data_IF_350977627381
#
_entry.id   IF_350977627381
#
_cell.length_a   1.000
_cell.length_b   1.000
_cell.length_c   1.000
_cell.angle_alpha   90.00
_cell.angle_beta   90.00
_cell.angle_gamma   90.00
#
_symmetry.space_group_name_H-M   'P 1'
#
loop_
_entity.id
_entity.type
_entity.pdbx_description
1 polymer ?
#
# COMPACT_ATOMS: atom_id res chain seq x y z
N UNK A 1 6.53 -18.58 22.82
CA UNK A 1 6.45 -19.05 21.41
C UNK A 1 5.78 -18.60 20.11
N UNK A 2 5.28 -17.27 20.26
CA UNK A 2 4.92 -16.48 18.85
C UNK A 2 6.12 -15.61 18.85
N UNK A 3 6.85 -15.03 19.66
CA UNK A 3 7.99 -14.36 18.75
C UNK A 3 8.67 -14.71 17.39
N UNK A 4 9.42 -16.13 18.10
CA UNK A 4 9.79 -17.13 17.43
C UNK A 4 8.88 -17.37 15.99
N UNK A 5 7.96 -17.41 16.05
CA UNK A 5 7.09 -17.65 14.58
C UNK A 5 6.99 -16.64 14.03
N UNK A 6 6.81 -15.54 14.11
CA UNK A 6 6.36 -14.21 13.44
C UNK A 6 8.04 -13.98 12.93
N UNK A 7 8.69 -14.15 13.84
CA UNK A 7 10.33 -13.97 12.81
C UNK A 7 10.77 -14.49 11.66
N UNK A 8 9.83 -15.63 12.07
CA UNK A 8 10.30 -17.02 10.77
C UNK A 8 9.49 -16.52 9.57
N UNK A 9 7.96 -16.48 9.58
CA UNK A 9 7.29 -15.86 8.59
C UNK A 9 7.75 -14.59 8.09
N UNK A 10 8.27 -13.43 8.95
CA UNK A 10 8.84 -12.27 8.05
C UNK A 10 10.15 -12.65 7.58
N UNK A 11 11.15 -13.48 7.51
CA UNK A 11 12.12 -14.14 7.44
C UNK A 11 11.99 -14.97 5.94
N UNK A 12 11.07 -15.81 5.90
CA UNK A 12 10.57 -16.51 4.93
C UNK A 12 9.98 -15.92 3.95
N UNK A 13 8.91 -14.31 3.70
CA UNK A 13 8.32 -13.75 3.01
C UNK A 13 9.05 -12.35 2.42
N UNK A 14 10.23 -11.80 3.12
CA UNK A 14 10.99 -10.85 3.07
C UNK A 14 11.41 -10.65 1.62
N UNK A 15 12.36 -11.20 1.46
CA UNK A 15 12.66 -11.68 -0.14
C UNK A 15 11.61 -11.22 -1.13
N UNK A 16 10.38 -11.60 -0.83
CA UNK A 16 9.32 -11.77 -2.07
C UNK A 16 8.65 -10.21 -2.20
N UNK A 17 8.46 -9.27 -0.12
CA UNK A 17 8.36 -8.44 0.06
C UNK A 17 8.63 -7.40 -0.44
N UNK A 18 10.16 -7.66 -0.02
CA UNK A 18 11.29 -6.73 -0.56
C UNK A 18 11.60 -6.56 -2.02
N UNK A 19 10.95 -7.68 -3.21
CA UNK A 19 10.86 -7.69 -4.45
C UNK A 19 9.73 -6.37 -5.07
N UNK A 20 8.79 -6.92 -4.13
CA UNK A 20 7.12 -5.77 -4.25
C UNK A 20 7.81 -4.57 -4.43
N UNK A 21 7.85 -4.10 -2.81
CA UNK A 21 8.14 -2.81 -2.94
C UNK A 21 8.89 -2.31 -3.44
N UNK A 22 10.64 -2.86 -4.56
CA UNK A 22 11.16 -2.43 -5.61
C UNK A 22 10.66 -2.34 -6.29
N UNK A 23 9.56 -3.40 -7.26
CA UNK A 23 8.20 -3.10 -8.28
C UNK A 23 7.72 -1.26 -8.06
N UNK A 24 7.46 -1.44 -7.04
CA UNK A 24 6.24 -0.56 -6.47
C UNK A 24 6.76 0.89 -6.49
N UNK A 25 8.06 0.81 -5.94
CA UNK A 25 9.32 2.38 -6.32
C UNK A 25 9.49 2.30 -7.84
N UNK A 26 8.84 2.00 -8.89
CA UNK A 26 9.41 2.11 -9.93
C UNK A 26 10.38 1.88 -10.69
N UNK A 27 10.80 0.60 -10.32
CA UNK A 27 12.30 -0.11 -10.97
C UNK A 27 11.66 -0.57 -12.54
N UNK A 28 12.41 -0.27 -13.26
CA UNK A 28 12.34 -0.36 -14.57
C UNK A 28 12.82 -2.14 -14.79
N UNK A 29 11.85 -2.72 -15.77
CA UNK A 29 12.67 -4.39 -15.77
C UNK A 29 12.86 -4.38 -17.44
N UNK A 30 13.89 -4.46 -17.52
CA UNK A 30 14.40 -4.48 -18.49
C UNK A 30 14.39 -5.79 -18.96
N UNK A 31 14.97 -7.11 -18.43
CA UNK A 31 14.40 -8.80 -18.82
C UNK A 31 13.32 -9.20 -17.47
N UNK A 32 12.01 -9.31 -18.59
CA UNK A 32 10.90 -9.80 -17.65
C UNK A 32 10.91 -11.20 -17.49
N UNK A 33 11.77 -12.11 -18.78
CA UNK A 33 11.35 -13.24 -18.06
C UNK A 33 12.33 -13.66 -17.19
N UNK A 34 13.74 -12.79 -16.60
CA UNK A 34 14.73 -13.25 -15.79
C UNK A 34 13.83 -13.24 -14.39
N UNK A 35 13.25 -11.73 -14.25
CA UNK A 35 11.98 -11.43 -13.34
C UNK A 35 11.29 -12.61 -12.91
N UNK A 36 10.15 -12.78 -13.66
CA UNK A 36 9.34 -13.91 -13.69
C UNK A 36 9.94 -15.56 -12.83
N UNK A 37 11.15 -15.67 -13.36
CA UNK A 37 11.98 -16.58 -12.78
C UNK A 37 12.13 -16.84 -11.56
N UNK A 38 12.58 -15.60 -11.16
CA UNK A 38 13.34 -14.72 -10.02
C UNK A 38 11.57 -15.03 -8.83
N UNK A 39 11.21 -14.47 -9.30
CA UNK A 39 9.29 -14.98 -8.66
C UNK A 39 8.95 -16.00 -8.23
N UNK A 40 8.96 -16.52 -9.13
CA UNK A 40 8.26 -18.24 -9.12
C UNK A 40 9.63 -19.13 -8.09
N UNK A 41 11.00 -18.56 -8.59
CA UNK A 41 11.29 -19.11 -7.40
C UNK A 41 11.31 -18.60 -5.90
N UNK A 42 11.10 -17.40 -5.98
CA UNK A 42 10.85 -17.32 -4.49
C UNK A 42 9.69 -17.97 -3.79
N UNK A 43 8.71 -17.74 -4.60
CA UNK A 43 7.31 -18.25 -4.16
C UNK A 43 7.14 -20.13 -3.82
N UNK A 44 8.03 -20.48 -4.72
CA UNK A 44 8.47 -21.81 -4.17
C UNK A 44 9.41 -22.16 -3.05
N UNK A 45 10.38 -21.50 -2.92
CA UNK A 45 11.21 -20.97 -1.97
C UNK A 45 10.55 -21.01 -0.25
N UNK A 46 9.54 -19.92 -0.97
CA UNK A 46 8.59 -19.78 0.71
C UNK A 46 7.64 -21.03 0.72
N UNK A 47 7.37 -21.59 -0.53
CA UNK A 47 6.06 -22.94 0.07
C UNK A 47 7.15 -23.91 0.45
N UNK A 48 8.36 -24.32 0.01
CA UNK A 48 9.14 -25.33 0.79
C UNK A 48 9.08 -24.81 2.27
N UNK A 49 9.54 -23.54 2.46
CA UNK A 49 10.39 -23.43 3.49
C UNK A 49 8.82 -23.28 4.94
N UNK A 50 8.05 -22.93 4.21
CA UNK A 50 6.35 -23.35 4.85
C UNK A 50 6.06 -24.59 5.52
N UNK A 51 6.37 -25.24 4.19
CA UNK A 51 6.22 -26.87 4.82
C UNK A 51 7.02 -27.37 5.49
N UNK A 52 8.47 -27.07 5.54
CA UNK A 52 9.23 -27.26 6.52
C UNK A 52 9.43 -26.93 8.17
N UNK A 53 8.78 -25.68 7.89
CA UNK A 53 8.40 -25.19 9.08
C UNK A 53 7.11 -25.44 9.85
N UNK A 54 6.63 -26.41 9.13
CA UNK A 54 5.36 -27.35 10.21
C UNK A 54 4.04 -27.12 9.49
N UNK A 55 4.33 -25.88 8.47
CA UNK A 55 2.39 -25.26 7.99
C UNK A 55 1.46 -25.99 7.63
N UNK A 56 0.57 -26.40 7.46
CA UNK A 56 -0.42 -26.73 7.05
C UNK A 56 -1.05 -26.31 5.41
N UNK A 57 -1.07 -27.67 4.92
CA UNK A 57 -1.34 -27.47 3.13
C UNK A 57 -2.10 -26.13 3.06
N UNK A 58 -2.85 -26.05 3.68
CA UNK A 58 -4.09 -24.79 3.79
C UNK A 58 -3.36 -23.21 3.94
N UNK A 59 -2.76 -23.07 5.19
CA UNK A 59 -2.18 -22.08 5.65
C UNK A 59 -1.38 -22.24 4.71
N UNK A 60 -0.24 -22.81 4.02
CA UNK A 60 0.65 -22.23 3.32
C UNK A 60 0.33 -21.51 1.92
N UNK A 61 -0.80 -22.52 1.52
CA UNK A 61 -1.23 -22.08 0.10
C UNK A 61 -2.07 -20.37 0.87
N UNK A 62 -2.67 -20.37 1.70
CA UNK A 62 -3.24 -18.89 1.99
C UNK A 62 -2.46 -17.60 2.12
N UNK A 63 -1.24 -18.06 2.81
CA UNK A 63 0.02 -17.26 2.87
C UNK A 63 1.04 -17.32 1.39
N UNK A 64 0.86 -18.16 0.53
CA UNK A 64 1.08 -17.84 -0.73
C UNK A 64 0.96 -17.25 -2.00
N UNK A 65 -0.66 -17.19 -1.62
CA UNK A 65 -1.49 -16.75 -2.52
C UNK A 65 -1.67 -15.35 -2.41
N UNK A 66 -1.49 -14.58 -1.30
CA UNK A 66 -0.84 -13.23 -0.40
C UNK A 66 -0.06 -12.61 -1.71
N UNK A 67 1.30 -13.34 -1.24
CA UNK A 67 2.22 -12.83 -1.85
C UNK A 67 2.28 -12.94 -3.72
N UNK A 68 1.63 -14.27 -4.19
CA UNK A 68 1.22 -13.83 -5.15
C UNK A 68 0.53 -13.14 -6.00
N UNK A 69 -0.28 -12.32 -5.50
CA UNK A 69 -1.30 -11.68 -5.22
C UNK A 69 -0.56 -10.34 -5.48
N UNK A 70 0.40 -9.77 -4.56
CA UNK A 70 1.03 -8.75 -4.45
C UNK A 70 2.13 -8.44 -5.30
N UNK A 71 2.86 -9.28 -5.90
CA UNK A 71 3.82 -9.15 -6.78
C UNK A 71 3.28 -9.23 -8.11
N UNK A 72 2.02 -9.92 -8.47
CA UNK A 72 1.22 -9.78 -9.88
C UNK A 72 0.59 -8.32 -9.91
N UNK A 73 0.35 -7.73 -8.73
CA UNK A 73 -0.65 -6.64 -8.49
C UNK A 73 0.82 -5.29 -8.80
N UNK A 74 1.90 -5.79 -8.24
CA UNK A 74 3.05 -4.43 -8.30
C UNK A 74 3.78 -4.55 -9.59
N UNK A 75 4.25 -5.36 -9.87
CA UNK A 75 4.30 -5.98 -12.14
C UNK A 75 2.86 -5.19 -12.76
N UNK A 76 1.62 -5.58 -12.64
CA UNK A 76 1.14 -5.45 -13.62
C UNK A 76 0.73 -3.68 -13.24
N UNK A 77 0.47 -3.20 -12.41
CA UNK A 77 0.49 -1.87 -12.26
C UNK A 77 0.71 -1.09 -11.68
N UNK A 78 2.20 -0.78 -12.04
CA UNK A 78 3.39 0.22 -12.02
C UNK A 78 2.97 1.26 -13.34
N UNK A 79 2.63 1.18 -14.48
CA UNK A 79 1.90 2.21 -14.96
C UNK A 79 3.42 2.20 -16.04
N UNK A 80 3.65 1.49 -16.33
CA UNK A 80 4.73 1.05 -17.32
C UNK A 80 4.09 -0.40 -18.29
N UNK A 81 4.41 -0.37 -19.59
CA UNK A 81 3.97 -1.52 -20.44
C UNK A 81 5.60 -1.59 -21.14
N UNK A 82 6.45 -2.50 -19.98
CA UNK A 82 7.65 -2.79 -20.38
C UNK A 82 7.85 -4.63 -20.28
N UNK A 83 8.83 -5.12 -20.39
CA UNK A 83 9.01 -6.66 -20.96
C UNK A 83 8.42 -7.36 -19.62
N UNK A 84 8.25 -6.97 -18.49
CA UNK A 84 8.09 -7.30 -17.40
C UNK A 84 6.43 -7.29 -17.40
N UNK A 85 5.84 -6.21 -17.60
CA UNK A 85 4.41 -6.42 -18.08
C UNK A 85 3.74 -6.94 -18.73
N UNK A 86 5.00 -7.38 -20.04
CA UNK A 86 4.37 -8.20 -21.19
C UNK A 86 4.27 -9.84 -20.52
N UNK A 87 5.26 -10.10 -19.80
CA UNK A 87 5.62 -11.58 -19.48
C UNK A 87 4.09 -12.03 -18.61
N UNK A 88 4.45 -10.89 -17.32
CA UNK A 88 3.39 -11.40 -16.70
C UNK A 88 2.01 -11.38 -16.92
N UNK A 89 1.61 -10.42 -18.00
CA UNK A 89 0.06 -10.60 -18.62
C UNK A 89 -0.18 -11.67 -19.22
N UNK A 90 0.99 -12.20 -19.69
CA UNK A 90 0.71 -14.28 -20.46
C UNK A 90 0.47 -14.61 -18.88
N UNK A 91 1.13 -14.66 -18.52
CA UNK A 91 0.75 -16.03 -16.78
C UNK A 91 1.16 -15.41 -15.83
N UNK A 92 0.30 -14.87 -15.09
CA UNK A 92 0.24 -13.78 -13.79
C UNK A 92 0.83 -15.37 -12.81
N UNK A 93 1.29 -15.16 -11.24
CA UNK A 93 1.87 -15.93 -10.76
C UNK A 93 0.36 -16.76 -10.37
N UNK A 94 -0.29 -15.85 -9.98
CA UNK A 94 -1.97 -16.59 -9.52
C UNK A 94 -2.50 -17.44 -10.58
N UNK A 95 -2.15 -17.51 -11.48
CA UNK A 95 -2.99 -18.24 -12.61
C UNK A 95 -2.01 -19.65 -12.74
N UNK A 96 -0.64 -19.29 -12.94
CA UNK A 96 0.49 -20.63 -12.79
C UNK A 96 0.51 -20.77 -11.23
N UNK A 97 0.52 -20.49 -10.06
CA UNK A 97 0.12 -21.29 -9.06
C UNK A 97 -1.12 -21.71 -8.41
N UNK A 98 -2.17 -20.87 -9.22
CA UNK A 98 -3.83 -21.61 -8.27
C UNK A 98 -4.34 -21.44 -9.28
N UNK A 99 -4.32 -20.98 -10.38
CA UNK A 99 -5.10 -21.73 -11.61
C UNK A 99 -6.49 -20.06 -11.42
N UNK A 100 -6.15 -19.00 -11.35
CA UNK A 100 -7.34 -18.12 -11.13
C UNK A 100 -6.51 -17.22 -11.65
N UNK A 101 -7.63 -16.08 -11.89
CA UNK A 101 -7.08 -14.84 -12.29
C UNK A 101 -8.03 -13.61 -11.27
N UNK A 102 -8.39 -13.81 -10.34
CA UNK A 102 -9.53 -12.95 -9.34
C UNK A 102 -8.99 -13.03 -8.29
N UNK A 103 -7.56 -12.88 -8.06
CA UNK A 103 -6.98 -13.04 -6.93
C UNK A 103 -7.00 -11.03 -5.83
N UNK A 104 -7.43 -10.66 -6.81
CA UNK A 104 -7.44 -9.22 -6.22
C UNK A 104 -9.10 -9.02 -5.81
N UNK A 105 -10.06 -10.43 -5.93
CA UNK A 105 -11.35 -10.57 -5.27
C UNK A 105 -11.15 -11.29 -3.62
N UNK A 106 -10.70 -12.31 -4.42
CA UNK A 106 -10.61 -13.22 -3.30
C UNK A 106 -9.58 -13.28 -2.62
N UNK A 107 -8.55 -12.72 -2.62
CA UNK A 107 -7.74 -12.23 -1.63
C UNK A 107 -8.13 -11.11 -0.02
N UNK A 108 -9.60 -10.49 -0.50
CA UNK A 108 -9.91 -9.77 0.16
C UNK A 108 -11.33 -10.55 0.76
N UNK A 109 -11.46 -11.54 -0.32
CA UNK A 109 -12.62 -12.68 0.37
C UNK A 109 -12.26 -12.67 1.51
N UNK A 110 -11.10 -13.81 1.26
CA UNK A 110 -10.24 -14.35 2.43
C UNK A 110 -9.86 -14.29 4.04
N UNK A 111 -9.06 -12.47 3.38
CA UNK A 111 -9.00 -11.71 4.95
C UNK A 111 -10.51 -11.35 5.47
N UNK A 112 -11.71 -11.27 4.86
CA UNK A 112 -12.62 -11.55 5.37
C UNK A 112 -12.92 -12.28 6.58
N UNK A 113 -12.94 -13.67 5.54
CA UNK A 113 -13.34 -15.02 6.53
C UNK A 113 -12.33 -15.40 7.55
N UNK A 114 -11.22 -14.48 7.41
CA UNK A 114 -10.14 -14.94 8.38
C UNK A 114 -10.57 -13.88 9.72
N UNK A 115 -11.08 -12.98 9.11
CA UNK A 115 -11.62 -11.88 10.52
C UNK A 115 -12.61 -12.71 11.19
N UNK A 116 -13.80 -13.57 10.77
CA UNK A 116 -14.94 -14.16 11.19
C UNK A 116 -14.61 -15.22 12.30
N UNK A 117 -13.21 -15.69 11.96
CA UNK A 117 -12.57 -16.86 12.51
C UNK A 117 -12.52 -16.42 13.92
N UNK A 118 -12.96 -17.09 15.26
CA UNK A 118 -12.41 -16.90 16.59
C UNK A 118 -10.87 -16.70 16.77
N UNK A 119 -10.41 -17.78 16.30
CA UNK A 119 -8.48 -18.02 16.48
C UNK A 119 -8.03 -18.44 15.31
N UNK A 120 -7.84 -17.50 14.21
CA UNK A 120 -7.43 -17.38 13.01
C UNK A 120 -5.81 -17.57 13.35
N UNK A 121 -5.28 -18.21 12.26
CA UNK A 121 -3.54 -18.82 12.27
C UNK A 121 -3.06 -17.33 12.76
N UNK A 122 -2.41 -16.75 13.58
CA UNK A 122 -1.58 -15.54 13.44
C UNK A 122 -0.80 -15.51 11.86
N UNK A 123 0.31 -16.50 11.68
CA UNK A 123 1.20 -16.38 10.69
C UNK A 123 0.16 -16.00 9.62
N UNK A 124 -0.76 -16.57 8.70
CA UNK A 124 -1.49 -16.44 7.52
C UNK A 124 -2.28 -14.84 8.09
N UNK A 125 -2.34 -14.18 8.98
CA UNK A 125 -2.72 -12.46 9.62
C UNK A 125 -1.93 -11.84 9.35
N UNK A 126 -0.51 -11.77 9.74
CA UNK A 126 1.05 -11.29 9.59
C UNK A 126 0.94 -11.23 7.52
N UNK A 127 1.02 -12.05 7.10
CA UNK A 127 1.15 -12.17 5.62
C UNK A 127 -0.45 -11.58 4.55
N UNK A 128 -0.98 -11.69 5.52
CA UNK A 128 -2.35 -10.83 4.65
C UNK A 128 -2.59 -9.23 4.95
N UNK A 129 -2.07 -8.93 6.31
CA UNK A 129 -1.73 -7.67 6.97
C UNK A 129 -0.48 -7.07 6.27
N UNK A 130 0.82 -7.59 6.55
CA UNK A 130 1.87 -6.90 5.41
C UNK A 130 1.64 -6.70 4.13
N UNK A 131 0.66 -8.18 2.90
CA UNK A 131 0.34 -7.33 1.87
C UNK A 131 -0.54 -6.10 1.55
N UNK A 132 -1.19 -6.21 2.77
CA UNK A 132 -1.97 -4.65 2.25
C UNK A 132 -1.16 -3.82 2.67
N UNK A 133 -0.40 -3.47 3.67
CA UNK A 133 0.74 -2.74 3.64
C UNK A 133 1.82 -2.27 2.94
N UNK A 134 1.86 -3.33 1.80
CA UNK A 134 3.26 -2.87 0.97
C UNK A 134 2.06 -2.33 -0.45
N UNK A 135 0.96 -2.25 -0.31
CA UNK A 135 -0.05 -1.72 -0.81
C UNK A 135 -0.62 -2.32 -1.59
N UNK A 136 -1.01 -3.23 -1.43
CA UNK A 136 -1.76 -4.41 -2.40
C UNK A 136 -3.63 -3.59 -2.86
N UNK A 137 -4.19 -3.60 -3.23
CA UNK A 137 -5.31 -2.93 -3.24
C UNK A 137 -6.62 -3.73 -4.01
N UNK A 138 -6.16 -4.64 -5.03
CA UNK A 138 -7.27 -5.49 -5.73
C UNK A 138 -8.30 -4.60 -6.48
N UNK A 139 -9.58 -5.63 -6.79
CA UNK A 139 -10.78 -4.38 -7.00
C UNK A 139 -11.00 -2.99 -6.16
N UNK A 140 -10.63 -3.60 -4.94
CA UNK A 140 -11.07 -1.55 -4.56
C UNK A 140 -10.04 -0.56 -4.86
N UNK A 141 -9.92 -0.42 -5.77
CA UNK A 141 -8.92 0.73 -6.06
C UNK A 141 -10.04 2.00 -7.07
N UNK A 142 -11.28 1.79 -6.61
CA UNK A 142 -12.38 2.99 -7.51
C UNK A 142 -13.47 3.18 -6.75
N UNK A 143 -13.50 2.83 -5.15
CA UNK A 143 -14.29 2.96 -3.80
C UNK A 143 -13.23 3.76 -2.63
N UNK A 144 -13.23 4.50 -2.34
CA UNK A 144 -13.01 5.62 -1.09
C UNK A 144 -13.64 4.50 0.18
N UNK A 145 -13.37 3.21 -0.17
CA UNK A 145 -14.93 2.73 0.95
C UNK A 145 -14.19 2.48 1.97
N UNK A 146 -14.67 3.36 2.99
CA UNK A 146 -14.47 3.54 5.00
C UNK A 146 -14.35 2.30 5.22
N UNK A 147 -15.62 1.16 4.64
CA UNK A 147 -15.22 -0.65 5.34
C UNK A 147 -13.71 -0.67 4.58
N UNK A 148 -13.18 -0.79 3.95
CA UNK A 148 -11.75 -1.22 3.57
C UNK A 148 -10.89 -0.65 4.46
N UNK A 149 -10.90 0.74 5.56
CA UNK A 149 -9.93 0.91 6.38
C UNK A 149 -10.52 0.20 7.59
N UNK A 150 -11.76 0.04 7.20
CA UNK A 150 -12.03 -0.84 8.70
C UNK A 150 -11.54 -2.08 9.03
N UNK A 151 -11.50 -2.88 7.80
CA UNK A 151 -11.07 -4.27 7.73
C UNK A 151 -9.38 -4.45 7.52
N UNK A 152 -8.72 -3.16 7.19
CA UNK A 152 -7.10 -2.79 7.43
C UNK A 152 -7.51 -2.78 9.24
N UNK A 153 -7.79 -2.17 9.84
CA UNK A 153 -7.98 -1.66 11.11
C UNK A 153 -7.98 -2.61 11.97
N UNK A 154 -9.40 -3.68 11.50
CA UNK A 154 -9.82 -4.96 12.46
C UNK A 154 -8.37 -5.92 12.36
N UNK A 155 -7.90 -5.90 10.83
CA UNK A 155 -6.96 -6.87 10.32
C UNK A 155 -5.43 -6.98 11.47
N UNK A 156 -5.03 -5.11 11.48
CA UNK A 156 -4.19 -4.65 12.03
C UNK A 156 -4.15 -4.95 13.81
N UNK A 157 -5.06 -4.51 13.98
CA UNK A 157 -5.33 -5.09 15.96
C UNK A 157 -5.19 -6.43 16.06
N UNK A 158 -5.59 -7.32 15.03
CA UNK A 158 -4.91 -8.93 15.54
C UNK A 158 -3.40 -9.34 15.11
N UNK A 159 -2.63 -8.00 14.51
CA UNK A 159 -1.41 -8.65 14.21
C UNK A 159 -0.50 -8.40 14.96
N UNK A 160 0.85 -8.65 15.90
CA UNK A 160 1.54 -8.18 16.22
C UNK A 160 2.67 -7.01 15.39
N UNK A 161 2.91 -5.94 15.99
CA UNK A 161 3.94 -4.94 15.77
C UNK A 161 5.26 -6.07 14.97
N UNK A 162 5.95 -5.26 13.86
CA UNK A 162 6.88 -5.65 12.82
C UNK A 162 7.90 -5.65 13.89
N UNK A 163 8.87 -7.16 13.97
CA UNK A 163 9.76 -7.29 15.03
C UNK A 163 11.70 -6.90 14.13
N UNK A 164 11.20 -6.79 12.64
CA UNK A 164 12.38 -6.94 12.02
C UNK A 164 12.90 -5.58 11.60
N UNK A 165 12.85 -4.67 12.47
CA UNK A 165 13.31 -3.34 12.19
C UNK A 165 14.61 -2.88 13.95
N UNK A 166 15.38 -3.50 13.67
CA UNK A 166 16.67 -3.12 15.10
C UNK A 166 18.04 -2.93 14.26
N UNK A 167 18.28 -3.21 12.85
CA UNK A 167 19.65 -2.76 12.23
C UNK A 167 19.55 -2.45 11.02
N UNK A 168 18.63 -1.05 10.17
CA UNK A 168 18.85 -0.61 9.00
C UNK A 168 17.84 1.05 9.40
N UNK A 169 18.70 1.80 8.90
CA UNK A 169 18.01 3.15 8.68
C UNK A 169 17.59 3.29 7.66
N UNK A 170 16.49 2.15 7.75
CA UNK A 170 15.46 2.00 6.36
C UNK A 170 15.16 4.06 6.21
N UNK A 171 15.53 4.63 5.28
CA UNK A 171 15.03 6.01 4.56
C UNK A 171 13.92 5.86 3.88
N UNK A 172 12.86 5.87 4.68
CA UNK A 172 11.12 5.41 4.29
C UNK A 172 11.09 6.86 3.48
N UNK A 173 11.27 6.88 2.20
CA UNK A 173 10.42 8.10 1.51
C UNK A 173 9.34 8.01 1.69
N UNK A 174 8.57 8.23 2.32
CA UNK A 174 6.80 8.03 2.88
C UNK A 174 6.25 8.89 1.48
N UNK A 175 5.90 8.14 0.67
CA UNK A 175 4.94 8.41 -0.71
C UNK A 175 3.81 8.90 -0.14
N UNK A 176 4.40 10.30 0.03
CA UNK A 176 3.36 11.41 0.30
C UNK A 176 1.84 11.44 0.04
N UNK A 177 0.95 10.42 0.56
CA UNK A 177 -0.70 10.47 0.32
C UNK A 177 -0.86 12.38 0.20
N UNK A 178 -1.33 12.24 -0.72
CA UNK A 178 -1.31 13.72 -1.45
C UNK A 178 -2.71 14.18 -0.94
N UNK A 179 -2.40 14.56 0.33
CA UNK A 179 -3.19 15.31 1.34
C UNK A 179 -3.75 16.59 0.84
N UNK A 180 -4.73 16.90 1.17
CA UNK A 180 -5.96 18.03 0.61
C UNK A 180 -5.30 18.66 1.21
N UNK A 181 -4.22 19.24 2.25
CA UNK A 181 -3.55 20.20 2.61
C UNK A 181 -2.93 20.97 1.76
N UNK A 182 -2.41 20.78 0.53
CA UNK A 182 -1.86 21.82 -0.48
C UNK A 182 -3.28 22.52 -0.91
N UNK A 183 -4.87 22.61 -0.92
CA UNK A 183 -5.79 23.07 -0.92
C UNK A 183 -6.22 24.08 -0.02
N UNK A 184 -5.52 23.52 1.76
CA UNK A 184 -6.31 24.15 2.91
C UNK A 184 -5.05 25.61 2.42
N UNK A 185 -3.94 25.31 2.29
CA UNK A 185 -2.93 26.12 1.94
C UNK A 185 -3.27 27.05 0.97
N UNK A 186 -3.90 26.74 -0.30
CA UNK A 186 -3.96 27.34 -1.30
C UNK A 186 -5.26 28.36 -0.69
N UNK A 187 -6.63 27.98 -0.04
CA UNK A 187 -7.47 28.78 0.70
C UNK A 187 -7.20 30.15 1.88
N UNK A 188 -6.21 29.53 2.47
CA UNK A 188 -5.65 30.69 3.14
C UNK A 188 -4.93 31.61 2.37
N UNK A 189 -4.37 31.74 1.74
CA UNK A 189 -3.71 32.38 0.59
C UNK A 189 -4.54 33.17 0.23
N UNK A 190 -5.94 32.62 -0.59
CA UNK A 190 -6.85 33.61 -0.83
C UNK A 190 -7.54 33.90 -0.11
N UNK A 191 -7.91 33.49 0.84
CA UNK A 191 -8.55 34.49 2.06
C UNK A 191 -7.33 35.90 2.77
N UNK A 192 -6.39 35.41 2.67
CA UNK A 192 -5.36 36.71 3.29
C UNK A 192 -5.73 37.62 1.94
N UNK A 193 -4.89 37.39 0.72
CA UNK A 193 -5.55 38.22 -0.50
C UNK A 193 -6.84 38.97 -0.59
N UNK A 194 -7.68 38.66 -0.57
CA UNK A 194 -9.19 39.43 0.17
C UNK A 194 -9.02 40.17 0.66
N UNK A 195 -8.57 39.87 2.10
CA UNK A 195 -8.98 40.62 3.22
C UNK A 195 -8.16 41.88 3.37
N UNK A 196 -6.60 41.67 2.51
CA UNK A 196 -5.80 42.75 2.30
C UNK A 196 -6.14 43.47 1.14
N UNK A 197 -7.15 43.16 -0.04
CA UNK A 197 -7.66 43.99 -1.16
C UNK A 197 -8.63 44.80 -0.57
N UNK A 198 -9.48 44.05 0.22
CA UNK A 198 -10.44 44.62 1.38
C UNK A 198 -10.39 46.27 2.29
N UNK A 199 -8.82 45.44 2.76
CA UNK A 199 -8.09 46.94 3.54
C UNK A 199 -7.97 47.67 2.77
N UNK A 200 -7.05 47.78 1.65
CA UNK A 200 -6.61 48.71 0.98
C UNK A 200 -8.00 49.58 0.39
N UNK A 201 -8.86 49.10 -0.30
CA UNK A 201 -10.02 49.56 -0.91
C UNK A 201 -10.44 50.55 0.62
N UNK A 202 -10.82 50.21 2.15
CA UNK A 202 -11.55 50.75 2.73
C UNK A 202 -10.35 51.91 3.27
N UNK A 203 -9.01 51.64 3.62
CA UNK A 203 -8.31 52.61 3.90
C UNK A 203 -8.04 53.69 2.63
N UNK A 204 -8.05 53.65 1.58
CA UNK A 204 -8.59 54.50 0.24
C UNK A 204 -9.64 55.49 0.23
N UNK A 205 -10.78 54.56 1.09
CA UNK A 205 -12.05 55.44 0.93
C UNK A 205 -12.10 56.07 2.63
N UNK A 206 -11.65 55.98 3.38
CA UNK A 206 -11.60 56.75 4.73
C UNK A 206 -10.85 58.00 3.71
N UNK A 207 -9.17 57.79 3.49
CA UNK A 207 -8.34 58.74 3.09
C UNK A 207 -9.20 59.91 2.26
N UNK A 208 -10.14 59.41 1.48
CA UNK A 208 -10.53 60.30 0.57
C UNK A 208 -11.87 61.34 1.19
N UNK A 209 -12.29 60.56 2.17
CA UNK A 209 -13.60 60.95 3.16
C UNK A 209 -12.98 62.29 3.81
N UNK A 210 -11.64 62.20 4.58
CA UNK A 210 -10.96 62.58 5.71
C UNK A 210 -10.60 63.55 4.62
N UNK A 211 -10.02 63.55 3.71
CA UNK A 211 -9.96 65.10 2.35
C UNK A 211 -10.94 65.66 2.20
N UNK A 212 -11.97 65.14 2.24
CA UNK A 212 -13.25 65.89 1.88
C UNK A 212 -13.26 67.10 3.11
N UNK A 213 -13.43 66.56 4.25
CA UNK A 213 -13.69 67.02 5.59
C UNK A 213 -13.00 67.97 6.21
N UNK A 214 -11.01 67.76 5.59
CA UNK A 214 -10.66 68.84 5.72
C UNK A 214 -10.51 69.91 4.72
N UNK A 215 -10.96 70.21 3.78
CA UNK A 215 -10.68 71.41 3.09
C UNK A 215 -11.38 72.49 3.60
N UNK A 216 -10.21 73.48 4.19
CA UNK A 216 -10.69 74.63 5.09
C UNK A 216 -11.85 75.40 4.30
N UNK A 217 -12.76 76.52 4.64
CA UNK A 217 -13.30 77.21 4.45
C UNK A 217 -12.03 78.69 4.71
#
# INVERSE_FOLDING_TARGET
MNKSAHSQIEQIFYPGWLMASQLRGGQVVRDGEVLYRRACRLVQEARTLLSDAGYSEISRDHMVYALCALLDESVLNRGTTDDGYLTWRRDPLQAHFFGTLNAGEELWERIRNLLKESAPDTAILTCMYRTLQLGFVGQYRAQDDERREDVVRALGERVPAFTLAQDAPLVIRASRLRSGRRLYWISWILGAAVLAALWFFLSSSLTELVSQTVRPG
#
